data_IF_166316381072
#
_entry.id   IF_166316381072
#
_cell.length_a   1.000
_cell.length_b   1.000
_cell.length_c   1.000
_cell.angle_alpha   90.00
_cell.angle_beta   90.00
_cell.angle_gamma   90.00
#
_symmetry.space_group_name_H-M   'P 1'
#
loop_
_entity.id
_entity.type
_entity.pdbx_description
1 polymer ?
#
# COMPACT_ATOMS: atom_id res chain seq x y z
N UNK A 1 -5.50 23.46 -0.84
CA UNK A 1 -6.51 22.62 -1.08
C UNK A 1 -7.09 22.61 -0.33
N UNK A 2 -8.46 22.23 -0.72
CA UNK A 2 -9.88 22.00 -0.05
C UNK A 2 -9.89 20.66 0.48
N UNK A 3 -10.36 20.38 1.86
CA UNK A 3 -9.89 18.97 2.37
C UNK A 3 -10.85 17.70 1.10
N UNK A 4 -11.58 17.89 0.49
CA UNK A 4 -12.21 17.30 -0.32
C UNK A 4 -11.34 16.97 -1.59
N UNK A 5 -10.97 18.09 -1.62
CA UNK A 5 -9.66 17.74 -2.79
C UNK A 5 -8.47 16.68 -2.88
N UNK A 6 -8.00 17.37 -1.34
CA UNK A 6 -6.72 16.21 -0.79
C UNK A 6 -7.19 15.12 -0.37
N UNK A 7 -8.63 14.67 0.47
CA UNK A 7 -8.73 12.78 0.42
C UNK A 7 -8.98 12.55 -1.46
N UNK A 8 -9.80 13.28 -1.98
CA UNK A 8 -10.10 12.58 -3.08
C UNK A 8 -8.79 12.14 -3.76
N UNK A 9 -7.84 13.05 -3.96
CA UNK A 9 -6.40 12.66 -4.73
C UNK A 9 -5.23 11.81 -3.69
N UNK A 10 -5.77 11.81 -2.85
CA UNK A 10 -5.08 10.74 -1.63
C UNK A 10 -5.60 9.22 -2.11
N UNK A 11 -6.83 9.37 -1.81
CA UNK A 11 -7.53 8.31 -2.21
C UNK A 11 -7.38 7.61 -3.82
N UNK A 12 -7.49 8.52 -4.15
CA UNK A 12 -7.24 7.79 -6.41
C UNK A 12 -5.25 7.28 -6.45
N UNK A 13 -4.70 7.86 -5.66
CA UNK A 13 -3.17 7.53 -5.62
C UNK A 13 -2.83 6.47 -4.82
N UNK A 14 -3.34 6.18 -3.50
CA UNK A 14 -3.43 5.48 -2.62
C UNK A 14 -3.79 4.16 -2.68
N UNK A 15 -5.55 4.06 -3.17
CA UNK A 15 -5.75 3.38 -3.35
C UNK A 15 -5.17 1.72 -4.68
N UNK A 16 -5.15 2.29 -5.57
CA UNK A 16 -4.14 1.00 -6.40
C UNK A 16 -2.63 0.26 -5.94
N UNK A 17 -2.16 1.65 -4.96
CA UNK A 17 -0.74 0.96 -4.48
C UNK A 17 -0.92 -0.32 -3.09
N UNK A 18 -2.20 0.35 -2.29
CA UNK A 18 -2.42 -0.81 -0.69
C UNK A 18 -3.70 -1.49 -1.70
N UNK A 19 -3.66 -1.17 -2.81
CA UNK A 19 -4.63 -2.92 -3.75
C UNK A 19 -5.50 -3.56 -2.79
N UNK A 20 -6.41 -3.06 -2.01
CA UNK A 20 -7.33 -4.32 -0.67
C UNK A 20 -7.48 -5.34 -1.24
N UNK A 21 -8.02 -5.53 -2.41
CA UNK A 21 -8.08 -6.84 -3.09
C UNK A 21 -7.19 -8.11 -3.75
N UNK A 22 -6.48 -7.27 -3.99
CA UNK A 22 -4.78 -7.86 -4.48
C UNK A 22 -4.24 -8.10 -3.22
N UNK A 23 -3.99 -7.65 -2.35
CA UNK A 23 -2.97 -7.53 -0.77
C UNK A 23 -4.28 -8.72 0.06
N UNK A 24 -5.43 -8.65 -0.08
CA UNK A 24 -6.01 -9.74 0.53
C UNK A 24 -6.15 -11.45 0.23
N UNK A 25 -5.99 -11.68 -0.92
CA UNK A 25 -5.60 -12.70 -1.78
C UNK A 25 -4.37 -12.75 -1.54
N UNK A 26 -2.74 -12.27 -1.38
CA UNK A 26 -1.87 -12.33 -0.45
C UNK A 26 -1.81 -12.94 0.70
N UNK A 27 -2.31 -11.84 1.44
CA UNK A 27 -2.71 -12.07 3.17
C UNK A 27 -3.18 -13.49 3.03
N UNK A 28 -4.72 -13.97 2.75
CA UNK A 28 -4.96 -15.16 2.64
C UNK A 28 -3.84 -16.48 2.13
N UNK A 29 -3.38 -16.30 1.50
CA UNK A 29 -2.19 -17.07 1.24
C UNK A 29 -1.00 -17.39 1.98
N UNK A 30 -0.85 -16.40 3.04
CA UNK A 30 0.29 -16.02 4.17
C UNK A 30 -0.30 -16.73 5.61
N UNK A 31 -1.78 -16.21 5.57
CA UNK A 31 -2.75 -16.47 7.21
C UNK A 31 -2.67 -18.20 6.84
N UNK A 32 -3.41 -18.73 5.73
CA UNK A 32 -3.22 -20.18 5.95
C UNK A 32 -4.52 -20.64 6.17
N UNK A 33 -5.21 -21.82 6.16
CA UNK A 33 -6.64 -22.04 6.79
C UNK A 33 -6.31 -21.47 8.70
N UNK A 34 -7.29 -20.95 8.94
CA UNK A 34 -7.51 -20.01 9.72
C UNK A 34 -9.50 -19.81 10.14
N UNK A 35 -9.92 -19.83 11.38
CA UNK A 35 -10.99 -19.98 11.56
C UNK A 35 -11.35 -18.66 11.30
N UNK A 36 -12.69 -17.98 11.14
CA UNK A 36 -13.06 -16.86 10.99
C UNK A 36 -12.76 -15.88 11.96
N UNK A 37 -12.71 -16.06 12.76
CA UNK A 37 -12.60 -15.39 14.17
C UNK A 37 -11.08 -14.85 14.13
N UNK A 38 -10.01 -15.21 13.64
CA UNK A 38 -8.68 -15.42 13.80
C UNK A 38 -8.98 -14.19 12.19
N UNK A 39 -8.96 -14.43 11.30
CA UNK A 39 -9.06 -13.60 10.36
C UNK A 39 -9.42 -11.74 10.53
N UNK A 40 -10.75 -11.67 11.23
CA UNK A 40 -11.17 -10.45 11.64
C UNK A 40 -10.30 -10.17 12.84
N UNK A 41 -9.69 -10.55 13.79
CA UNK A 41 -9.00 -10.33 14.97
C UNK A 41 -7.78 -9.64 14.00
N UNK A 42 -6.98 -10.88 13.34
CA UNK A 42 -5.68 -9.91 12.10
C UNK A 42 -5.70 -8.85 11.52
N UNK A 43 -7.22 -9.21 10.56
CA UNK A 43 -7.93 -7.88 9.74
C UNK A 43 -7.86 -6.27 10.64
N UNK A 44 -8.22 -6.64 11.65
CA UNK A 44 -8.78 -5.56 12.74
C UNK A 44 -7.27 -4.95 12.92
N UNK A 45 -6.39 -5.68 13.41
CA UNK A 45 -4.68 -4.80 13.78
C UNK A 45 -4.20 -5.30 12.91
N UNK A 46 -3.90 -5.26 11.75
CA UNK A 46 -3.35 -4.80 10.04
C UNK A 46 -3.76 -3.54 10.65
N UNK A 47 -4.96 -3.40 10.27
CA UNK A 47 -5.66 -1.98 9.99
C UNK A 47 -5.53 -0.79 10.64
N UNK A 48 -5.54 -1.00 11.64
CA UNK A 48 -5.13 0.06 12.83
C UNK A 48 -3.45 0.18 12.60
N UNK A 49 -2.87 -1.18 12.15
CA UNK A 49 -1.22 -0.93 12.73
C UNK A 49 -0.49 0.15 10.81
N UNK A 50 -1.41 0.04 10.06
CA UNK A 50 -1.62 0.59 8.57
C UNK A 50 -1.99 2.00 9.11
N UNK A 51 -3.12 2.12 9.33
CA UNK A 51 -3.34 3.99 10.23
C UNK A 51 -2.48 4.07 10.83
N UNK A 52 -1.53 3.88 11.83
CA UNK A 52 -0.82 4.30 13.00
C UNK A 52 0.49 4.26 11.61
N UNK A 53 0.85 3.18 11.14
CA UNK A 53 2.28 3.50 10.40
C UNK A 53 1.86 4.61 8.64
N UNK A 54 0.63 4.64 8.61
CA UNK A 54 0.79 5.91 7.19
C UNK A 54 0.44 7.49 8.18
N UNK A 55 0.26 7.41 9.01
CA UNK A 55 0.36 8.59 9.93
C UNK A 55 1.40 8.95 10.79
N UNK A 56 2.25 8.01 11.04
CA UNK A 56 3.65 8.49 11.11
C UNK A 56 4.77 8.86 9.92
N UNK A 57 4.16 8.74 9.24
CA UNK A 57 5.07 8.53 7.44
C UNK A 57 4.52 9.75 7.25
N UNK A 58 3.11 10.07 6.99
CA UNK A 58 2.12 11.35 6.76
C UNK A 58 3.28 12.95 8.10
N UNK A 59 3.49 12.60 9.21
CA UNK A 59 3.37 13.42 10.03
C UNK A 59 5.28 13.55 9.74
N UNK A 60 6.18 12.95 10.32
CA UNK A 60 7.29 12.88 10.48
C UNK A 60 8.35 12.34 8.96
N UNK A 61 7.51 11.64 8.08
CA UNK A 61 8.43 11.36 6.72
C UNK A 61 9.03 12.94 6.58
N UNK A 62 9.00 13.92 5.74
CA UNK A 62 9.65 14.95 5.72
C UNK A 62 10.62 14.94 6.87
N UNK A 63 10.32 15.07 8.19
CA UNK A 63 11.28 15.37 8.88
C UNK A 63 12.78 14.02 8.94
N UNK A 64 12.17 12.65 8.95
CA UNK A 64 12.84 11.52 8.30
C UNK A 64 14.08 12.31 7.34
N UNK A 65 13.16 11.84 5.95
CA UNK A 65 13.85 12.47 4.89
C UNK A 65 15.42 13.89 4.65
N UNK A 66 14.69 15.11 5.84
CA UNK A 66 15.61 16.02 6.18
C UNK A 66 16.74 15.34 6.65
N UNK A 67 16.74 14.43 7.88
CA UNK A 67 17.41 13.80 8.56
C UNK A 67 19.23 13.43 7.93
N UNK A 68 18.18 12.63 6.90
CA UNK A 68 19.14 11.48 6.02
C UNK A 68 19.39 12.61 5.05
N UNK A 69 19.03 13.94 4.96
CA UNK A 69 19.89 14.67 3.80
C UNK A 69 19.29 13.90 2.48
N UNK A 70 18.00 13.49 2.51
CA UNK A 70 17.76 12.79 0.85
C UNK A 70 16.44 13.51 0.42
N UNK A 71 16.60 14.44 -0.27
CA UNK A 71 16.28 15.43 -1.16
C UNK A 71 14.61 14.39 -1.68
N UNK A 72 13.02 15.21 -1.89
CA UNK A 72 12.38 14.74 -2.18
C UNK A 72 12.37 14.23 -3.40
N UNK A 73 12.69 15.41 -5.02
CA UNK A 73 13.06 14.89 -6.23
C UNK A 73 13.55 13.64 -6.04
N UNK A 74 14.28 13.31 -5.58
CA UNK A 74 15.38 11.84 -5.31
C UNK A 74 14.14 10.38 -4.56
N UNK A 75 13.57 11.10 -3.70
CA UNK A 75 12.95 9.60 -3.28
C UNK A 75 11.29 9.85 -4.54
N UNK A 76 10.81 10.40 -5.03
CA UNK A 76 10.47 10.49 -5.88
C UNK A 76 10.41 9.64 -7.12
N UNK A 77 12.16 9.96 -7.75
CA UNK A 77 12.71 9.79 -8.48
C UNK A 77 12.66 7.74 -8.66
N UNK A 78 13.29 7.63 -7.20
CA UNK A 78 13.72 5.84 -6.81
C UNK A 78 12.78 5.62 -6.78
N UNK A 79 11.44 5.67 -5.99
CA UNK A 79 10.26 5.06 -5.28
C UNK A 79 9.63 4.97 -6.74
N UNK A 80 9.31 5.86 -7.30
CA UNK A 80 8.49 5.91 -8.66
C UNK A 80 8.66 4.66 -9.50
N UNK A 81 10.47 4.17 -9.50
CA UNK A 81 11.19 3.30 -10.44
C UNK A 81 10.48 2.06 -9.33
N UNK A 82 10.52 1.79 -8.58
CA UNK A 82 9.70 0.89 -7.18
C UNK A 82 8.68 0.27 -7.89
N UNK A 83 7.73 1.73 -7.96
CA UNK A 83 6.55 1.30 -8.42
C UNK A 83 5.77 1.19 -9.54
N UNK A 84 6.97 1.64 -10.62
CA UNK A 84 6.67 0.94 -12.18
C UNK A 84 7.17 -0.62 -12.00
N UNK A 85 8.47 -0.98 -11.16
CA UNK A 85 8.91 -2.34 -11.16
C UNK A 85 7.82 -3.44 -10.61
N UNK A 86 7.39 -2.72 -9.42
CA UNK A 86 5.82 -3.54 -9.09
C UNK A 86 4.85 -3.76 -9.89
N UNK A 87 4.29 -2.75 -10.51
CA UNK A 87 3.21 -3.22 -11.72
C UNK A 87 3.80 -3.58 -13.09
N UNK A 88 4.79 -3.49 -13.26
CA UNK A 88 5.58 -4.26 -14.47
C UNK A 88 5.79 -6.15 -13.75
N UNK A 89 5.85 -6.41 -12.69
CA UNK A 89 6.42 -7.45 -12.15
C UNK A 89 4.96 -8.09 -12.33
N UNK A 90 3.79 -7.46 -11.60
CA UNK A 90 2.16 -8.08 -11.48
C UNK A 90 1.64 -8.60 -13.13
N UNK A 91 2.12 -7.48 -13.89
CA UNK A 91 1.89 -7.82 -15.60
C UNK A 91 2.24 -8.97 -16.19
N UNK A 92 3.34 -9.44 -15.78
CA UNK A 92 4.58 -9.86 -16.27
C UNK A 92 4.21 -11.28 -15.55
N UNK A 93 3.69 -11.27 -14.60
CA UNK A 93 3.62 -13.09 -13.31
C UNK A 93 2.41 -13.80 -14.63
N UNK A 94 2.97 -14.65 -15.03
CA UNK A 94 2.39 -16.22 -16.32
C UNK A 94 1.59 -17.13 -14.95
N UNK A 95 0.55 -17.04 -15.81
CA UNK A 95 -0.61 -17.57 -14.91
C UNK A 95 -0.13 -18.40 -13.94
N UNK A 96 0.81 -18.83 -12.91
CA UNK A 96 1.55 -19.36 -11.95
C UNK A 96 0.60 -20.52 -11.08
N UNK A 97 -0.73 -20.71 -11.60
CA UNK A 97 -1.61 -21.56 -11.07
C UNK A 97 -1.42 -22.65 -10.71
N UNK A 98 -0.15 -23.28 -10.76
CA UNK A 98 -0.03 -24.74 -10.58
C UNK A 98 1.16 -24.94 -9.88
N UNK A 99 2.02 -23.70 -9.41
CA UNK A 99 3.24 -24.15 -8.64
C UNK A 99 3.50 -24.06 -7.40
N UNK A 100 2.43 -22.79 -7.05
CA UNK A 100 2.24 -22.20 -5.45
C UNK A 100 1.63 -23.22 -4.62
N UNK A 101 0.59 -24.29 -5.02
CA UNK A 101 0.33 -25.58 -3.94
C UNK A 101 1.28 -27.10 -3.62
N UNK A 102 2.47 -26.61 -4.32
CA UNK A 102 3.81 -27.82 -4.04
C UNK A 102 4.53 -27.63 -2.53
N UNK A 103 4.12 -26.44 -2.16
CA UNK A 103 4.68 -25.39 -0.82
C UNK A 103 3.77 -25.25 0.49
N UNK A 104 2.63 -25.78 0.18
CA UNK A 104 1.92 -25.69 1.79
C UNK A 104 1.70 -27.14 2.14
N UNK A 105 2.38 -28.03 1.78
CA UNK A 105 2.01 -29.60 2.60
C UNK A 105 3.14 -30.05 3.66
N UNK A 106 3.60 -28.78 4.28
CA UNK A 106 4.52 -29.25 5.60
C UNK A 106 3.87 -28.32 6.85
N UNK A 107 2.97 -28.17 7.30
CA UNK A 107 2.34 -27.97 8.90
C UNK A 107 0.96 -28.14 9.09
N UNK A 108 0.69 -29.47 9.12
CA UNK A 108 -0.25 -29.51 10.00
C UNK A 108 0.13 -29.47 11.53
N UNK A 109 -0.51 -29.20 12.66
CA UNK A 109 -0.91 -29.15 13.96
C UNK A 109 -0.01 -27.73 14.52
N UNK A 110 -1.19 -27.16 15.50
CA UNK A 110 -1.32 -26.62 16.31
C UNK A 110 -1.82 -25.80 16.31
N UNK A 111 -3.23 -24.95 16.58
CA UNK A 111 -4.45 -24.52 16.67
C UNK A 111 -4.08 -23.23 17.46
N UNK A 112 -3.44 -23.40 19.01
CA UNK A 112 -3.35 -21.82 19.82
C UNK A 112 -1.92 -21.30 19.33
N UNK A 113 -1.15 -21.96 19.72
CA UNK A 113 0.39 -21.20 19.35
C UNK A 113 0.19 -20.20 17.87
N UNK A 114 -0.66 -20.91 16.91
CA UNK A 114 -0.60 -20.35 15.14
C UNK A 114 -1.23 -19.38 15.50
N UNK A 115 -2.30 -19.06 16.02
CA UNK A 115 -2.88 -17.97 16.36
C UNK A 115 -2.10 -16.87 16.98
N UNK A 116 -1.35 -16.90 18.04
CA UNK A 116 -0.16 -15.74 18.70
C UNK A 116 0.79 -15.59 17.99
N UNK A 117 1.34 -16.56 16.75
CA UNK A 117 2.49 -16.06 15.95
C UNK A 117 2.17 -15.65 14.81
N UNK A 118 0.56 -15.57 14.32
CA UNK A 118 0.02 -14.83 13.05
C UNK A 118 -0.39 -13.79 13.69
N UNK A 119 -0.67 -13.12 14.95
CA UNK A 119 -0.76 -11.69 15.56
C UNK A 119 0.25 -11.25 15.63
N UNK A 120 1.96 -12.07 16.00
CA UNK A 120 2.70 -11.21 15.85
C UNK A 120 3.79 -11.06 14.58
N UNK A 121 2.94 -11.63 13.50
CA UNK A 121 3.15 -10.99 12.03
C UNK A 121 2.18 -9.65 11.14
N UNK A 122 1.38 -9.45 12.41
CA UNK A 122 0.51 -8.31 11.74
C UNK A 122 0.91 -6.81 10.86
N UNK A 123 2.44 -6.89 11.94
CA UNK A 123 2.85 -5.64 11.35
C UNK A 123 3.91 -5.97 9.99
N UNK A 124 4.80 -7.16 10.13
CA UNK A 124 5.45 -7.55 9.53
C UNK A 124 5.04 -8.86 9.45
N UNK A 125 4.97 -9.56 7.74
CA UNK A 125 5.09 -9.12 6.86
C UNK A 125 3.53 -8.36 6.34
N UNK A 126 2.77 -8.54 7.10
CA UNK A 126 0.87 -8.04 6.58
C UNK A 126 0.93 -6.29 6.94
N UNK A 127 1.13 -5.68 7.64
CA UNK A 127 1.36 -3.94 7.38
C UNK A 127 2.04 -3.62 6.29
N UNK A 128 3.19 -4.01 6.65
CA UNK A 128 4.62 -3.99 5.78
C UNK A 128 5.10 -4.87 5.36
N UNK A 129 5.68 -5.56 4.40
CA UNK A 129 5.23 -4.59 3.24
C UNK A 129 3.89 -4.63 2.56
N UNK A 130 3.26 -5.92 2.79
CA UNK A 130 2.11 -6.84 1.91
C UNK A 130 0.89 -5.49 1.57
N UNK A 131 0.82 -4.63 2.91
CA UNK A 131 -0.41 -3.47 2.60
C UNK A 131 -0.16 -2.51 2.31
N UNK A 132 0.90 -1.88 2.71
CA UNK A 132 1.52 -0.53 2.84
C UNK A 132 2.43 -0.83 2.26
N UNK A 133 3.68 -1.14 1.17
CA UNK A 133 4.87 -1.47 0.65
C UNK A 133 5.70 0.00 0.60
N UNK A 134 6.70 0.11 -0.01
CA UNK A 134 7.79 1.40 -0.11
C UNK A 134 6.94 2.26 -1.22
N UNK A 135 6.45 1.68 -2.04
CA UNK A 135 5.63 2.53 -3.47
C UNK A 135 4.37 3.30 -2.51
N UNK A 136 3.75 2.81 -1.32
CA UNK A 136 2.58 3.59 -0.29
C UNK A 136 3.55 4.50 0.32
N UNK A 137 4.34 4.33 0.63
CA UNK A 137 5.28 5.09 1.42
C UNK A 137 5.65 6.65 0.62
N UNK A 138 6.47 6.03 -0.67
CA UNK A 138 6.70 7.29 -1.34
C UNK A 138 5.80 7.99 -1.84
N UNK A 139 4.52 7.20 -2.71
CA UNK A 139 3.08 8.48 -2.80
C UNK A 139 2.84 9.29 -1.50
N UNK A 140 2.92 8.85 -0.28
CA UNK A 140 2.42 9.50 0.80
C UNK A 140 3.41 10.63 1.16
N UNK A 141 4.56 10.01 1.01
CA UNK A 141 5.72 11.68 0.79
C UNK A 141 5.40 12.76 -0.13
N UNK A 142 5.23 12.29 -1.33
CA UNK A 142 5.17 13.06 -2.13
C UNK A 142 3.67 14.00 -2.43
N UNK A 143 2.31 12.79 -1.87
CA UNK A 143 1.42 13.86 -1.69
C UNK A 143 1.73 15.04 -0.31
N UNK A 144 2.12 14.42 0.88
CA UNK A 144 2.49 15.41 1.79
C UNK A 144 3.56 16.67 1.63
N UNK A 145 4.20 16.56 0.58
CA UNK A 145 5.12 17.56 -0.10
C UNK A 145 4.42 18.41 -0.35
N UNK A 146 3.78 18.76 -1.54
CA UNK A 146 2.77 19.19 -1.98
C UNK A 146 1.85 19.89 -1.21
N UNK A 147 1.61 20.04 -0.08
CA UNK A 147 0.90 20.59 0.38
C UNK A 147 1.29 21.97 1.54
N UNK A 148 2.75 22.17 1.57
CA UNK A 148 3.54 22.90 1.98
C UNK A 148 3.46 24.37 1.79
N UNK A 149 2.52 24.69 1.82
CA UNK A 149 2.08 26.26 1.06
C UNK A 149 1.64 27.57 2.13
N UNK A 150 2.17 28.28 2.48
CA UNK A 150 2.41 29.97 3.01
C UNK A 150 0.93 29.96 4.09
N UNK A 151 0.35 29.04 3.96
CA UNK A 151 -0.90 29.58 5.24
C UNK A 151 -1.65 28.19 5.81
N UNK A 152 -1.04 27.91 6.86
CA UNK A 152 -1.57 26.76 7.99
C UNK A 152 -2.57 26.78 8.13
N UNK A 153 -3.58 27.51 7.69
CA UNK A 153 -5.29 26.50 7.88
C UNK A 153 -5.21 25.42 6.76
N UNK A 154 -4.71 25.95 5.73
CA UNK A 154 -5.33 25.51 4.34
C UNK A 154 -4.34 23.92 4.40
N UNK A 155 -3.07 24.00 4.99
CA UNK A 155 -2.37 22.85 5.35
C UNK A 155 -2.78 21.69 6.04
N UNK A 156 -3.40 22.29 7.13
CA UNK A 156 -4.10 21.14 8.63
C UNK A 156 -4.95 20.58 7.85
N UNK A 157 -6.31 21.15 6.96
CA UNK A 157 -7.37 20.90 6.50
C UNK A 157 -7.12 19.55 5.21
N UNK A 158 -5.79 19.87 4.25
CA UNK A 158 -4.96 19.05 3.89
C UNK A 158 -4.90 17.48 4.23
N UNK A 159 -3.71 18.03 5.20
CA UNK A 159 -3.46 16.54 5.92
C UNK A 159 -4.40 16.01 6.77
N UNK A 160 -5.64 16.12 7.10
CA UNK A 160 -6.81 15.88 7.28
C UNK A 160 -7.35 15.14 6.58
N UNK A 161 -7.73 15.76 5.38
CA UNK A 161 -8.26 14.96 3.60
C UNK A 161 -7.32 13.89 3.78
N UNK A 162 -6.14 14.12 3.46
CA UNK A 162 -5.36 12.45 3.02
C UNK A 162 -5.29 11.93 4.36
N UNK A 163 -5.42 11.72 5.62
CA UNK A 163 -5.49 11.33 6.89
C UNK A 163 -6.73 10.49 7.01
N UNK A 164 -8.05 11.14 6.63
CA UNK A 164 -9.09 10.57 6.34
C UNK A 164 -8.90 9.47 5.14
N UNK A 165 -8.34 9.75 3.82
CA UNK A 165 -8.21 8.61 2.93
C UNK A 165 -7.52 7.37 3.12
N UNK A 166 -6.57 7.77 3.96
CA UNK A 166 -5.93 6.50 5.16
C UNK A 166 -6.56 6.10 5.71
N UNK A 167 -7.68 6.21 6.80
CA UNK A 167 -8.27 5.49 7.58
C UNK A 167 -9.25 4.69 6.58
N UNK A 168 -10.29 5.58 5.64
CA UNK A 168 -11.38 4.48 4.82
C UNK A 168 -10.46 3.64 4.15
N UNK A 169 -9.33 3.92 3.63
CA UNK A 169 -8.56 2.66 2.91
C UNK A 169 -8.29 1.60 4.16
N UNK A 170 -7.75 1.99 4.82
CA UNK A 170 -7.76 0.50 6.02
C UNK A 170 -8.71 0.27 6.57
N UNK A 171 -10.60 0.52 6.55
CA UNK A 171 -11.23 0.65 6.80
C UNK A 171 -11.99 -0.41 4.95
N UNK A 172 -11.25 -0.27 4.39
CA UNK A 172 -11.58 -1.48 2.89
C UNK A 172 -10.45 -2.63 2.86
N UNK A 173 -9.66 -1.96 3.62
CA UNK A 173 -8.36 -3.34 3.80
C UNK A 173 -9.05 -4.29 4.73
N UNK A 174 -9.57 -3.87 6.27
CA UNK A 174 -10.11 -4.60 7.08
C UNK A 174 -11.21 -5.66 6.43
N UNK A 175 -12.15 -4.73 5.44
CA UNK A 175 -13.10 -5.52 4.94
C UNK A 175 -12.73 -6.57 3.93
N UNK A 176 -11.67 -6.06 3.11
CA UNK A 176 -11.11 -7.25 2.10
C UNK A 176 -10.51 -8.32 2.84
N UNK A 177 -9.56 -8.16 4.44
CA UNK A 177 -8.84 -9.23 4.97
C UNK A 177 -10.17 -10.14 5.67
N UNK A 178 -10.87 -9.46 6.52
CA UNK A 178 -11.89 -9.83 6.94
C UNK A 178 -12.78 -11.30 6.46
N UNK A 179 -13.05 -10.54 5.34
CA UNK A 179 -14.21 -11.59 4.28
C UNK A 179 -12.99 -12.22 2.90
N UNK A 180 -11.83 -12.12 3.17
CA UNK A 180 -10.57 -12.69 2.26
C UNK A 180 -11.21 -14.24 1.71
N UNK A 181 -11.58 -15.26 2.50
CA UNK A 181 -12.16 -16.54 2.35
C UNK A 181 -13.08 -16.33 1.45
N UNK A 182 -14.44 -15.54 1.62
CA UNK A 182 -15.80 -16.05 1.03
C UNK A 182 -15.62 -15.17 -0.09
N UNK A 183 -14.67 -13.89 -0.47
CA UNK A 183 -14.08 -13.16 -1.61
C UNK A 183 -13.48 -14.30 -2.70
N UNK A 184 -12.69 -15.04 -2.33
CA UNK A 184 -11.65 -15.96 -3.08
C UNK A 184 -12.40 -17.01 -3.69
N UNK A 185 -13.90 -17.68 -3.00
CA UNK A 185 -14.95 -18.51 -3.70
C UNK A 185 -16.13 -18.03 -4.40
N UNK A 186 -16.08 -16.37 -4.29
CA UNK A 186 -17.02 -15.47 -5.24
C UNK A 186 -16.52 -15.01 -6.27
N UNK A 187 -15.59 -14.33 -6.31
CA UNK A 187 -14.54 -13.89 -7.10
C UNK A 187 -14.09 -15.13 -8.06
N UNK A 188 -14.26 -15.58 -9.56
CA UNK A 188 -13.27 -16.60 -10.34
C UNK A 188 -11.90 -16.71 -9.97
N UNK A 189 -10.87 -16.65 -10.01
CA UNK A 189 -9.59 -16.54 -10.57
C UNK A 189 -9.37 -16.22 -11.93
N UNK A 190 -10.10 -16.65 -13.06
CA UNK A 190 -9.98 -15.62 -13.86
C UNK A 190 -10.16 -13.83 -13.90
N UNK A 191 -11.18 -13.71 -13.31
CA UNK A 191 -11.79 -12.79 -12.94
C UNK A 191 -10.83 -11.77 -12.12
N UNK A 192 -10.05 -12.12 -11.24
CA UNK A 192 -9.43 -11.71 -10.08
C UNK A 192 -8.13 -11.62 -10.78
N UNK A 193 -7.48 -12.53 -11.38
CA UNK A 193 -6.23 -12.21 -12.61
C UNK A 193 -7.09 -10.61 -13.30
N UNK A 194 -7.81 -10.70 -14.20
CA UNK A 194 -7.75 -9.08 -15.15
C UNK A 194 -7.94 -8.32 -14.22
N UNK A 195 -8.70 -8.00 -13.00
CA UNK A 195 -9.05 -6.99 -12.02
C UNK A 195 -7.14 -6.86 -11.42
N UNK A 196 -6.50 -7.53 -11.19
CA UNK A 196 -5.28 -7.42 -10.96
C UNK A 196 -4.49 -6.58 -12.39
N UNK A 197 -4.46 -7.57 -12.91
CA UNK A 197 -3.52 -6.57 -14.61
C UNK A 197 -4.09 -5.23 -14.83
N UNK A 198 -5.48 -4.98 -14.33
CA UNK A 198 -5.77 -3.76 -14.53
C UNK A 198 -5.04 -2.46 -13.62
N UNK A 199 -4.78 -2.73 -12.55
CA UNK A 199 -4.47 -2.21 -11.44
C UNK A 199 -2.90 -2.40 -11.12
N UNK A 200 -2.27 -3.26 -11.93
CA UNK A 200 -0.90 -3.82 -12.25
C UNK A 200 -0.72 -2.22 -13.14
N UNK A 201 -1.65 -2.20 -14.45
CA UNK A 201 -1.66 -1.14 -15.37
C UNK A 201 -1.15 0.23 -14.64
N UNK A 202 -2.30 0.30 -13.91
CA UNK A 202 -2.42 1.33 -13.02
C UNK A 202 -1.15 2.27 -11.85
N UNK A 203 -0.72 1.32 -11.41
CA UNK A 203 0.67 0.81 -10.37
C UNK A 203 1.60 1.75 -11.66
N UNK A 204 1.83 0.83 -12.71
CA UNK A 204 2.98 1.00 -13.85
C UNK A 204 3.12 2.65 -14.22
N UNK A 205 2.02 3.03 -14.35
CA UNK A 205 1.66 4.38 -14.98
C UNK A 205 1.78 5.30 -13.73
N UNK A 206 1.20 5.56 -12.48
CA UNK A 206 1.65 5.93 -11.14
C UNK A 206 3.13 6.24 -11.08
N UNK A 207 3.68 5.00 -11.19
CA UNK A 207 5.30 4.66 -10.82
C UNK A 207 5.99 5.59 -11.88
N UNK A 208 5.54 5.84 -13.06
CA UNK A 208 6.72 6.20 -14.27
C UNK A 208 6.23 7.69 -14.06
N UNK A 209 4.71 8.39 -13.69
CA UNK A 209 5.02 9.70 -13.42
C UNK A 209 5.24 9.87 -12.45
N UNK A 210 5.07 9.51 -11.19
CA UNK A 210 5.96 9.83 -10.17
C UNK A 210 7.52 10.25 -10.18
N UNK A 211 8.05 9.12 -11.08
CA UNK A 211 9.65 9.32 -11.41
C UNK A 211 9.67 10.19 -12.58
N UNK A 212 9.06 10.39 -13.32
CA UNK A 212 9.49 11.96 -13.94
C UNK A 212 8.68 13.08 -13.29
N UNK A 213 7.92 12.94 -12.24
CA UNK A 213 7.47 14.27 -11.55
C UNK A 213 9.49 14.26 -11.17
N UNK A 214 10.06 13.92 -10.19
CA UNK A 214 11.25 13.63 -9.87
C UNK A 214 12.65 14.21 -10.50
N UNK A 215 12.56 13.49 -11.53
CA UNK A 215 13.47 13.53 -12.51
C UNK A 215 13.32 14.65 -13.25
N UNK A 216 12.20 15.27 -13.66
CA UNK A 216 12.11 16.67 -14.24
C UNK A 216 12.71 17.79 -13.37
N UNK A 217 12.53 17.87 -11.70
CA UNK A 217 13.15 18.68 -11.13
C UNK A 217 14.48 18.64 -10.88
N UNK A 218 15.17 17.20 -10.66
CA UNK A 218 16.44 17.27 -10.97
C UNK A 218 17.11 18.15 -11.47
N UNK A 219 16.37 17.74 -12.74
CA UNK A 219 17.09 18.04 -14.51
C UNK A 219 17.11 19.68 -14.53
N UNK A 220 15.93 20.30 -14.30
CA UNK A 220 15.65 21.75 -14.18
C UNK A 220 16.54 22.49 -13.56
N UNK A 221 17.75 21.77 -12.34
CA UNK A 221 18.43 22.14 -10.95
C UNK A 221 19.55 22.42 -11.91
N UNK A 222 19.69 21.34 -13.11
CA UNK A 222 21.13 21.18 -13.70
C UNK A 222 21.09 22.48 -14.35
N UNK A 223 19.76 22.49 -15.47
CA UNK A 223 20.01 23.21 -16.72
C UNK A 223 19.86 24.63 -16.27
N UNK A 224 19.34 25.07 -15.00
CA UNK A 224 19.11 26.73 -14.40
C UNK A 224 20.29 26.73 -13.25
N UNK A 225 21.21 27.11 -13.63
CA UNK A 225 22.69 26.76 -12.68
C UNK A 225 22.09 28.66 -12.07
#
# INVERSE_FOLDING_TARGET
>A
MHLWQSFLLAFSVLFPLINPLGSALVFLGLAGDAPPKVYHSLARRIAIDNIIFLAIIELLGAAILNFFGISLPIVQLSGGIVIAAMGWSVLNERDASADSRNRQEETEVRSETQTTALKQKAFYPFTFPVTSGPGTLVALLTLTAHISHRVISRDILAHVGIFLAVVVLSVLVYFCYAYAPQISKVVPPATAHGILRVIAFILLCIGVQIAWNGLAVLLSEIIRP
#
